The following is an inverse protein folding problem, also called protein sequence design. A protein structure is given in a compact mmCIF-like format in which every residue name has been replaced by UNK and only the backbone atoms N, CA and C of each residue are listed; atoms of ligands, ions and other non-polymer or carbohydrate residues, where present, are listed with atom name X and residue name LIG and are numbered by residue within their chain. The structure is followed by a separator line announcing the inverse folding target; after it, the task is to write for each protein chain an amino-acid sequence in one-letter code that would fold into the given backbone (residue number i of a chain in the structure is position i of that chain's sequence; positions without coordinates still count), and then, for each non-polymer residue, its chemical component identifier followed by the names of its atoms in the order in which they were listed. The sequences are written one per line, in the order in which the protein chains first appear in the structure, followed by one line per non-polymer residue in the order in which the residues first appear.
data_IF_434005289897
#
_entry.id   IF_434005289897
#
_cell.length_a   1.000
_cell.length_b   1.000
_cell.length_c   1.000
_cell.angle_alpha   90.00
_cell.angle_beta   90.00
_cell.angle_gamma   90.00
#
_symmetry.space_group_name_H-M   'P 1'
#
loop_
_entity.id
_entity.type
_entity.pdbx_description
1 polymer ?
#
# COMPACT_ATOMS: atom_id res chain seq x y z
N UNK A 1 50.84 -30.28 -8.29
CA UNK A 1 51.37 -29.14 -8.20
C UNK A 1 50.83 -27.94 -7.71
N UNK A 2 51.51 -27.50 -6.40
CA UNK A 2 51.33 -26.51 -5.36
C UNK A 2 50.81 -24.83 -6.17
N UNK A 3 49.65 -24.22 -5.72
CA UNK A 3 49.35 -23.01 -6.10
C UNK A 3 50.71 -21.95 -5.48
N UNK A 4 51.23 -20.89 -6.20
CA UNK A 4 52.87 -20.70 -5.79
C UNK A 4 52.07 -19.75 -4.68
N UNK A 5 52.81 -19.71 -3.82
CA UNK A 5 52.44 -18.43 -2.28
C UNK A 5 51.50 -17.00 -2.62
N UNK A 6 51.61 -16.57 -4.11
CA UNK A 6 51.30 -14.84 -4.34
C UNK A 6 49.77 -15.82 -5.19
N UNK A 7 49.18 -16.61 -5.58
CA UNK A 7 48.03 -17.02 -5.66
C UNK A 7 47.60 -17.56 -4.37
N UNK A 8 47.80 -18.50 -3.45
CA UNK A 8 47.09 -18.62 -2.16
C UNK A 8 46.93 -17.44 -1.83
N UNK A 9 47.53 -16.31 -1.64
CA UNK A 9 47.42 -15.06 -1.03
C UNK A 9 46.11 -14.24 -1.31
N UNK A 10 45.89 -14.16 -2.73
CA UNK A 10 45.08 -13.12 -3.58
C UNK A 10 43.74 -14.30 -3.43
N UNK A 11 43.78 -15.55 -3.27
CA UNK A 11 42.49 -16.24 -3.12
C UNK A 11 41.85 -16.14 -1.31
N UNK A 12 42.40 -15.94 -0.72
CA UNK A 12 42.47 -15.80 0.62
C UNK A 12 41.71 -14.39 0.67
N UNK A 13 42.56 -13.36 0.06
CA UNK A 13 42.25 -12.10 0.32
C UNK A 13 39.90 -11.99 -0.60
N UNK A 14 40.00 -12.84 -1.61
CA UNK A 14 38.54 -12.80 -2.29
C UNK A 14 38.01 -13.99 -1.67
N UNK A 15 38.11 -14.45 -1.08
CA UNK A 15 37.24 -15.36 -0.13
C UNK A 15 37.21 -14.46 1.41
N UNK A 16 38.33 -13.42 1.87
CA UNK A 16 37.13 -13.02 3.03
C UNK A 16 36.30 -11.74 2.70
N UNK A 17 35.80 -11.47 1.30
CA UNK A 17 34.91 -10.76 0.76
C UNK A 17 33.60 -10.98 0.64
N UNK A 18 32.29 -10.22 1.63
CA UNK A 18 31.24 -11.23 1.27
C UNK A 18 30.60 -11.04 0.28
N UNK A 19 30.80 -10.82 -0.57
CA UNK A 19 30.75 -10.54 -1.96
C UNK A 19 31.14 -11.75 -2.90
N UNK A 20 30.40 -12.47 -4.03
CA UNK A 20 30.85 -13.37 -5.23
C UNK A 20 31.22 -12.78 -6.00
N UNK A 21 32.83 -13.58 -5.99
CA UNK A 21 33.97 -12.44 -6.74
C UNK A 21 34.21 -14.01 -8.06
N UNK A 22 34.22 -13.54 -9.29
CA UNK A 22 34.39 -14.78 -10.31
C UNK A 22 35.27 -13.80 -11.63
N UNK A 23 36.43 -14.60 -11.99
CA UNK A 23 37.73 -13.79 -12.49
C UNK A 23 37.09 -15.20 -14.09
N UNK A 24 37.41 -14.61 -15.49
CA UNK A 24 36.50 -15.21 -16.76
C UNK A 24 38.16 -14.15 -17.39
N UNK A 25 38.43 -15.52 -18.05
CA UNK A 25 39.49 -15.68 -18.99
C UNK A 25 38.83 -14.88 -20.37
N UNK A 26 39.72 -14.96 -21.38
CA UNK A 26 39.32 -13.70 -22.51
C UNK A 26 38.45 -14.44 -23.58
N UNK A 27 38.57 -15.83 -23.01
CA UNK A 27 37.32 -17.15 -23.66
C UNK A 27 35.85 -16.95 -22.97
N UNK A 28 35.75 -15.83 -22.33
CA UNK A 28 34.74 -16.76 -21.22
C UNK A 28 34.55 -17.56 -19.90
N UNK A 29 35.39 -18.19 -19.68
CA UNK A 29 35.49 -19.57 -19.44
C UNK A 29 35.79 -19.16 -17.99
N UNK A 30 35.48 -19.30 -16.60
CA UNK A 30 35.97 -19.29 -15.36
C UNK A 30 37.11 -19.81 -15.05
N UNK A 31 37.75 -19.39 -14.67
CA UNK A 31 39.48 -19.64 -14.46
C UNK A 31 39.05 -19.44 -12.77
N UNK A 32 38.34 -18.59 -12.04
CA UNK A 32 38.32 -18.18 -10.61
C UNK A 32 37.39 -18.02 -9.69
N UNK A 33 36.33 -18.81 -8.46
CA UNK A 33 35.18 -18.12 -7.97
C UNK A 33 35.52 -18.03 -6.71
N UNK A 34 35.11 -17.34 -6.04
CA UNK A 34 35.72 -17.31 -4.24
C UNK A 34 33.99 -18.22 -3.44
N UNK A 35 34.51 -18.34 -2.20
CA UNK A 35 33.49 -19.31 -1.65
C UNK A 35 32.00 -18.52 -1.57
N UNK A 36 31.79 -17.70 -1.47
CA UNK A 36 30.84 -16.59 -1.45
C UNK A 36 29.99 -16.77 -3.10
N UNK A 37 30.52 -16.47 -4.31
CA UNK A 37 29.89 -16.66 -5.59
C UNK A 37 29.64 -18.15 -5.49
N UNK A 38 30.23 -19.51 -5.15
CA UNK A 38 29.63 -20.79 -5.25
C UNK A 38 28.62 -21.09 -4.59
N UNK A 39 28.26 -20.23 -2.88
CA UNK A 39 27.12 -20.03 -2.17
C UNK A 39 26.25 -19.13 -3.22
N UNK A 40 26.73 -18.18 -3.57
CA UNK A 40 25.36 -17.34 -4.48
C UNK A 40 24.49 -18.40 -5.74
N UNK A 41 25.53 -18.74 -6.57
CA UNK A 41 24.91 -19.90 -7.75
C UNK A 41 24.43 -20.87 -6.86
N UNK A 42 25.06 -21.22 -6.49
CA UNK A 42 24.13 -22.50 -5.43
C UNK A 42 24.63 -23.88 -6.52
N UNK A 43 26.01 -24.03 -7.10
CA UNK A 43 26.86 -24.76 -8.18
C UNK A 43 27.76 -25.42 -7.56
N UNK A 44 28.05 -27.00 -7.50
CA UNK A 44 29.38 -27.20 -6.77
C UNK A 44 30.59 -26.70 -7.48
N UNK A 45 31.77 -26.51 -7.09
CA UNK A 45 32.79 -25.89 -8.17
C UNK A 45 33.43 -26.76 -8.83
N UNK A 46 32.86 -27.89 -8.89
CA UNK A 46 33.31 -28.69 -10.66
C UNK A 46 32.90 -28.16 -11.55
N UNK A 47 31.55 -27.47 -11.59
CA UNK A 47 30.06 -27.03 -12.64
C UNK A 47 30.64 -25.60 -13.15
N UNK A 48 31.13 -24.93 -11.69
CA UNK A 48 31.65 -23.30 -12.47
C UNK A 48 32.65 -23.23 -12.98
N UNK A 49 33.77 -23.98 -12.58
CA UNK A 49 35.06 -24.05 -12.95
C UNK A 49 35.52 -24.37 -14.59
N UNK A 50 35.73 -23.47 -15.62
CA UNK A 50 35.99 -24.44 -17.13
C UNK A 50 34.86 -24.30 -17.67
N UNK A 51 33.27 -23.22 -16.71
CA UNK A 51 32.13 -23.37 -17.47
C UNK A 51 32.49 -22.07 -18.78
N UNK A 52 31.75 -22.09 -20.19
CA UNK A 52 32.07 -21.28 -20.69
C UNK A 52 31.07 -19.78 -20.81
N UNK A 53 29.49 -20.01 -19.42
CA UNK A 53 29.21 -19.42 -18.96
C UNK A 53 28.14 -19.44 -18.18
N UNK A 54 27.13 -18.59 -17.99
CA UNK A 54 25.89 -19.27 -16.35
C UNK A 54 24.98 -20.06 -17.50
N UNK A 55 25.04 -21.39 -16.64
CA UNK A 55 23.62 -22.37 -16.82
C UNK A 55 22.59 -21.81 -17.30
N UNK A 56 21.58 -22.19 -17.89
CA UNK A 56 20.25 -22.33 -18.12
C UNK A 56 19.00 -21.35 -17.64
N UNK A 57 20.03 -20.57 -16.79
CA UNK A 57 19.26 -19.55 -16.04
C UNK A 57 18.91 -18.02 -16.31
N UNK A 58 17.45 -17.76 -16.75
CA UNK A 58 17.12 -16.87 -17.68
C UNK A 58 17.52 -15.56 -17.00
N UNK A 59 18.05 -14.12 -17.34
CA UNK A 59 18.98 -13.15 -17.15
C UNK A 59 17.77 -12.19 -17.42
N UNK A 60 17.22 -11.27 -16.20
CA UNK A 60 16.25 -10.41 -16.75
C UNK A 60 16.78 -9.01 -16.12
N UNK A 61 16.12 -7.88 -16.59
CA UNK A 61 16.79 -6.30 -16.04
C UNK A 61 15.87 -6.20 -15.22
N UNK A 62 15.88 -4.93 -14.09
CA UNK A 62 14.87 -4.55 -13.33
C UNK A 62 13.41 -3.96 -13.39
N UNK A 63 13.15 -3.90 -15.05
CA UNK A 63 12.02 -3.41 -15.39
C UNK A 63 11.39 -5.27 -15.51
N UNK A 64 11.93 -5.98 -15.33
CA UNK A 64 11.28 -7.49 -15.78
C UNK A 64 11.54 -7.70 -17.17
N UNK A 65 12.00 -7.13 -18.03
CA UNK A 65 12.83 -7.77 -19.33
C UNK A 65 13.62 -8.69 -19.12
N UNK A 66 14.05 -9.62 -20.39
CA UNK A 66 14.71 -10.22 -20.73
C UNK A 66 16.48 -9.52 -21.29
N UNK A 67 17.16 -9.17 -20.22
CA UNK A 67 18.59 -9.15 -20.20
C UNK A 67 19.21 -9.57 -21.78
N UNK A 68 20.01 -9.36 -22.60
CA UNK A 68 20.36 -9.91 -23.94
C UNK A 68 21.78 -10.14 -23.37
N UNK A 69 22.06 -11.11 -24.19
CA UNK A 69 23.62 -11.65 -23.62
C UNK A 69 24.89 -10.36 -23.95
N UNK A 70 24.68 -9.53 -24.83
CA UNK A 70 25.98 -8.20 -25.39
C UNK A 70 25.67 -7.23 -23.68
N UNK A 71 24.74 -7.40 -22.86
CA UNK A 71 24.59 -6.47 -21.98
C UNK A 71 24.74 -7.14 -20.79
N UNK A 72 24.82 -8.51 -20.49
CA UNK A 72 25.35 -9.20 -19.41
C UNK A 72 26.89 -8.32 -18.42
N UNK A 73 26.48 -7.96 -17.58
CA UNK A 73 28.29 -7.09 -17.14
C UNK A 73 29.42 -7.92 -17.47
N UNK A 74 29.46 -8.99 -17.40
CA UNK A 74 31.24 -9.43 -17.96
C UNK A 74 31.30 -9.77 -19.07
N UNK A 75 30.13 -9.65 -19.84
CA UNK A 75 30.16 -10.05 -21.85
C UNK A 75 30.60 -8.51 -22.60
N UNK A 76 29.89 -7.41 -21.50
CA UNK A 76 29.72 -6.04 -22.25
C UNK A 76 31.01 -5.76 -21.99
N UNK A 77 32.05 -5.78 -20.80
CA UNK A 77 33.09 -5.77 -20.01
C UNK A 77 34.46 -6.26 -20.88
N UNK A 78 33.89 -7.30 -20.83
CA UNK A 78 34.95 -8.45 -22.07
C UNK A 78 35.14 -7.36 -23.27
N UNK A 79 34.15 -7.14 -24.18
CA UNK A 79 33.63 -6.53 -25.33
C UNK A 79 34.01 -4.88 -25.59
N UNK A 80 33.62 -4.16 -24.45
CA UNK A 80 33.92 -3.13 -24.73
C UNK A 80 35.35 -2.69 -24.43
N UNK A 81 35.79 -3.82 -23.27
CA UNK A 81 37.16 -3.19 -23.01
C UNK A 81 37.46 -2.07 -21.69
N UNK A 82 36.01 -1.66 -21.27
CA UNK A 82 35.87 -0.87 -20.00
C UNK A 82 34.86 -1.43 -19.10
N UNK A 83 35.15 -1.03 -17.66
CA UNK A 83 34.52 -1.12 -16.65
C UNK A 83 33.01 -0.95 -16.66
N UNK A 84 31.56 -1.82 -16.04
CA UNK A 84 30.82 -2.01 -16.34
C UNK A 84 30.36 -1.86 -14.29
N UNK A 85 29.46 -0.67 -14.34
CA UNK A 85 28.92 -0.75 -12.76
C UNK A 85 27.87 -0.95 -11.89
N UNK A 86 27.46 -1.28 -10.70
CA UNK A 86 26.51 -1.16 -10.42
C UNK A 86 24.80 -1.48 -11.47
N UNK A 87 25.10 -2.95 -11.57
CA UNK A 87 24.21 -3.43 -12.94
C UNK A 87 23.50 -3.86 -11.75
N UNK A 88 21.76 -3.95 -11.80
CA UNK A 88 21.00 -4.71 -11.34
C UNK A 88 20.62 -5.79 -12.73
N UNK A 89 20.90 -7.00 -12.15
CA UNK A 89 20.54 -8.21 -12.64
C UNK A 89 20.02 -9.18 -12.22
N UNK A 90 18.29 -9.48 -12.42
CA UNK A 90 18.05 -10.90 -11.79
C UNK A 90 18.20 -12.13 -12.55
N UNK A 91 18.15 -13.30 -12.23
CA UNK A 91 18.64 -14.24 -12.01
C UNK A 91 17.41 -15.18 -11.96
N UNK A 92 17.03 -15.53 -12.96
CA UNK A 92 15.27 -16.84 -12.93
C UNK A 92 15.75 -17.99 -12.93
N UNK A 93 15.28 -18.95 -11.43
CA UNK A 93 15.62 -19.85 -11.98
C UNK A 93 14.19 -21.07 -12.37
N UNK A 94 14.42 -22.30 -12.74
CA UNK A 94 13.43 -22.95 -13.52
C UNK A 94 12.14 -22.72 -12.73
N UNK A 95 12.19 -23.10 -11.19
CA UNK A 95 10.70 -22.68 -10.05
C UNK A 95 10.31 -21.16 -10.61
N UNK A 96 10.64 -20.55 -10.62
CA UNK A 96 10.43 -18.78 -11.01
C UNK A 96 10.68 -18.00 -9.51
N UNK A 97 12.25 -18.67 -8.87
CA UNK A 97 12.25 -17.90 -8.20
C UNK A 97 13.65 -16.91 -8.45
N UNK A 98 13.31 -15.54 -8.55
CA UNK A 98 14.32 -14.77 -8.99
C UNK A 98 15.25 -14.45 -7.64
N UNK A 99 16.66 -14.31 -8.52
CA UNK A 99 17.80 -13.91 -6.91
C UNK A 99 18.13 -12.39 -7.94
N UNK A 100 17.68 -11.28 -6.94
CA UNK A 100 19.10 -10.44 -7.87
C UNK A 100 20.11 -9.80 -7.07
N UNK A 101 21.19 -9.62 -8.22
CA UNK A 101 22.03 -9.79 -7.85
C UNK A 101 22.76 -7.88 -8.64
N UNK A 102 23.71 -7.30 -7.87
CA UNK A 102 24.13 -5.89 -7.56
C UNK A 102 25.44 -6.43 -8.64
N UNK A 103 25.98 -6.04 -9.73
CA UNK A 103 26.98 -6.44 -10.43
C UNK A 103 27.68 -5.88 -10.77
N UNK A 104 29.42 -5.74 -10.71
CA UNK A 104 30.24 -5.00 -11.29
C UNK A 104 31.05 -5.77 -11.98
N UNK A 105 32.09 -5.67 -13.11
CA UNK A 105 32.59 -6.66 -14.12
C UNK A 105 33.40 -5.53 -14.67
N UNK A 106 34.76 -5.27 -14.26
CA UNK A 106 36.19 -5.04 -14.22
C UNK A 106 37.28 -6.09 -15.44
N UNK A 107 37.46 -5.20 -16.56
CA UNK A 107 38.62 -6.22 -17.65
C UNK A 107 39.68 -5.56 -17.03
N UNK A 108 40.82 -6.65 -17.17
CA UNK A 108 42.10 -6.67 -17.21
C UNK A 108 42.53 -6.70 -18.36
N UNK A 109 43.53 -6.06 -18.78
CA UNK A 109 44.47 -5.78 -19.77
C UNK A 109 45.77 -6.15 -20.14
N UNK A 110 45.98 -6.88 -20.92
CA UNK A 110 47.38 -7.62 -21.01
C UNK A 110 48.02 -5.85 -21.49
N UNK A 111 49.60 -6.62 -21.61
CA UNK A 111 50.68 -5.52 -21.51
C UNK A 111 50.49 -5.05 -23.13
N UNK A 112 49.63 -5.51 -24.29
CA UNK A 112 49.20 -5.02 -25.60
C UNK A 112 48.13 -4.52 -25.52
N UNK A 113 47.31 -4.60 -24.32
CA UNK A 113 46.00 -3.73 -23.68
C UNK A 113 44.68 -4.41 -24.16
N UNK A 114 44.85 -5.59 -24.74
CA UNK A 114 43.93 -6.27 -24.99
C UNK A 114 43.05 -6.62 -23.56
N UNK A 115 41.96 -7.17 -23.32
CA UNK A 115 41.35 -7.98 -22.19
C UNK A 115 41.58 -9.46 -22.31
N UNK A 116 42.17 -9.60 -21.63
CA UNK A 116 43.03 -10.77 -20.67
C UNK A 116 41.87 -11.53 -19.98
N UNK A 117 41.35 -10.85 -19.07
CA UNK A 117 40.19 -11.28 -18.21
C UNK A 117 39.56 -10.42 -17.58
N UNK A 118 38.27 -10.75 -16.90
CA UNK A 118 36.96 -10.16 -16.24
C UNK A 118 36.64 -10.50 -15.15
N UNK A 119 37.42 -9.67 -13.93
CA UNK A 119 36.45 -9.72 -12.71
C UNK A 119 35.42 -9.82 -12.36
N UNK A 120 34.10 -10.15 -12.30
CA UNK A 120 33.03 -9.93 -11.96
C UNK A 120 32.92 -10.16 -10.22
N UNK A 121 32.54 -8.87 -9.68
CA UNK A 121 32.03 -8.72 -8.29
C UNK A 121 30.28 -8.77 -8.55
N UNK A 122 29.50 -9.66 -7.43
CA UNK A 122 28.36 -9.35 -7.51
C UNK A 122 27.99 -9.64 -5.86
N UNK A 123 27.12 -8.97 -5.26
CA UNK A 123 26.09 -9.39 -4.25
C UNK A 123 24.92 -9.30 -4.31
N UNK A 124 24.77 -10.62 -3.52
CA UNK A 124 22.79 -11.14 -3.15
C UNK A 124 22.29 -9.47 -2.57
N UNK A 125 21.34 -9.15 -3.16
CA UNK A 125 20.42 -8.15 -2.93
C UNK A 125 18.76 -8.50 -2.97
N UNK A 126 18.25 -9.79 -3.27
CA UNK A 126 17.47 -10.35 -3.07
C UNK A 126 16.24 -9.76 -1.74
N UNK A 127 16.99 -9.75 -0.59
CA UNK A 127 16.26 -9.60 0.59
C UNK A 127 16.28 -8.06 0.89
N UNK A 128 17.27 -7.68 0.44
CA UNK A 128 16.63 -6.31 0.50
C UNK A 128 15.75 -5.58 -0.38
N UNK A 129 15.62 -6.04 -1.97
CA UNK A 129 15.24 -6.00 -3.14
C UNK A 129 13.34 -6.36 -2.09
N UNK A 130 13.44 -7.54 -1.46
CA UNK A 130 11.68 -7.98 -1.16
C UNK A 130 11.27 -7.21 -0.66
N UNK A 131 12.42 -6.82 0.69
CA UNK A 131 11.99 -5.65 2.09
C UNK A 131 11.77 -4.52 1.33
N UNK A 132 12.20 -3.87 0.41
CA UNK A 132 12.09 -2.63 -0.35
C UNK A 132 10.76 -2.95 -1.16
N UNK A 133 10.31 -3.77 -1.82
CA UNK A 133 8.93 -3.71 -2.24
C UNK A 133 7.73 -3.60 -0.97
N UNK A 134 8.60 -4.51 -0.13
CA UNK A 134 7.49 -5.08 1.15
C UNK A 134 6.88 -3.94 1.42
N UNK A 135 7.69 -2.87 1.95
CA UNK A 135 7.97 -1.56 2.87
C UNK A 135 7.05 -0.45 1.56
N UNK A 136 7.22 -0.45 0.25
CA UNK A 136 6.30 -0.05 -1.25
C UNK A 136 5.27 -0.31 -0.72
N UNK A 137 4.77 -1.64 -0.80
CA UNK A 137 3.25 -2.55 -0.54
C UNK A 137 2.85 -2.05 0.52
N UNK A 138 3.22 -1.75 1.41
CA UNK A 138 2.59 -1.41 2.90
C UNK A 138 2.50 0.50 3.25
N UNK A 139 3.76 1.14 2.60
CA UNK A 139 3.14 2.50 2.74
C UNK A 139 1.87 2.66 1.81
N UNK A 140 1.35 1.30 0.74
CA UNK A 140 0.39 1.91 -0.35
C UNK A 140 -0.48 1.37 0.11
N UNK A 141 -0.65 0.00 1.00
CA UNK A 141 -1.90 -1.03 0.99
C UNK A 141 -2.42 -1.32 2.57
N UNK A 142 -3.01 -1.22 2.94
CA UNK A 142 -3.75 -1.88 4.02
C UNK A 142 -3.47 -3.43 4.57
N UNK A 143 -2.45 -3.86 5.52
CA UNK A 143 -1.97 -4.82 5.90
C UNK A 143 -3.00 -5.60 6.32
N UNK A 144 -4.36 -5.49 6.31
CA UNK A 144 -4.81 -6.54 7.04
C UNK A 144 -6.09 -7.26 5.60
N UNK A 145 -6.45 -6.55 4.88
CA UNK A 145 -7.57 -6.68 3.17
C UNK A 145 -6.00 -6.65 2.17
N UNK A 146 -5.19 -5.88 2.44
CA UNK A 146 -4.21 -6.44 0.84
C UNK A 146 -5.15 -5.38 -0.04
N UNK A 147 -5.92 -4.59 0.05
CA UNK A 147 -6.68 -3.71 -0.68
C UNK A 147 -5.78 -2.14 -0.89
N UNK A 148 -5.36 -1.33 -1.88
CA UNK A 148 -5.21 -0.09 -1.25
C UNK A 148 -5.67 0.85 -0.15
N UNK A 149 -4.79 1.20 0.31
CA UNK A 149 -5.08 1.87 1.35
C UNK A 149 -5.54 3.84 0.82
N UNK A 150 -5.25 4.21 1.94
CA UNK A 150 -6.35 5.81 1.68
C UNK A 150 -5.23 6.75 0.92
N UNK A 151 -3.69 6.48 0.67
CA UNK A 151 -3.15 6.94 0.43
C UNK A 151 -2.72 6.74 -1.19
N UNK A 152 -2.88 5.25 -1.03
CA UNK A 152 -3.06 5.27 -3.36
C UNK A 152 -4.22 5.23 -3.63
N UNK A 153 -5.48 5.33 -2.81
CA UNK A 153 -7.16 5.92 -3.18
C UNK A 153 -6.93 6.87 -3.79
N UNK A 154 -6.24 7.89 -3.04
CA UNK A 154 -6.11 9.41 -3.21
C UNK A 154 -5.44 9.73 -4.22
N UNK A 155 -4.12 9.26 -4.32
CA UNK A 155 -3.25 9.19 -5.98
C UNK A 155 -4.38 8.54 -7.05
N UNK A 156 -4.86 7.33 -7.27
CA UNK A 156 -6.08 6.81 -8.00
C UNK A 156 -7.03 7.37 -8.52
N UNK A 157 -7.47 8.29 -7.19
CA UNK A 157 -8.92 9.33 -7.77
C UNK A 157 -8.49 10.52 -8.28
N UNK A 158 -7.24 10.83 -8.32
CA UNK A 158 -6.58 12.17 -8.50
C UNK A 158 -6.34 11.79 -10.20
N UNK A 159 -5.64 10.40 -10.61
CA UNK A 159 -5.36 10.20 -11.66
C UNK A 159 -6.52 10.29 -12.73
N UNK A 160 -7.52 9.30 -12.16
CA UNK A 160 -8.60 9.00 -12.60
C UNK A 160 -9.06 10.52 -12.89
N UNK A 161 -9.22 11.29 -12.02
CA UNK A 161 -10.40 12.57 -12.24
C UNK A 161 -9.62 13.46 -13.67
N UNK A 162 -8.34 13.64 -13.86
CA UNK A 162 -7.38 14.15 -14.68
C UNK A 162 -8.11 13.18 -16.45
N UNK A 163 -8.14 12.12 -15.90
CA UNK A 163 -8.47 11.17 -17.35
C UNK A 163 -9.94 11.29 -17.71
N UNK A 164 -11.04 11.56 -16.51
CA UNK A 164 -12.76 11.67 -16.41
C UNK A 164 -12.52 13.17 -17.69
N UNK A 165 -11.68 14.40 -16.96
CA UNK A 165 -11.64 15.36 -17.60
C UNK A 165 -11.67 15.48 -18.83
N UNK A 166 -10.47 14.74 -19.32
CA UNK A 166 -9.85 14.90 -20.63
C UNK A 166 -10.30 13.92 -21.51
N UNK A 167 -11.43 13.11 -21.33
CA UNK A 167 -12.14 12.43 -22.43
C UNK A 167 -13.86 12.77 -22.03
N UNK A 168 -14.09 13.62 -21.11
CA UNK A 168 -15.24 14.14 -20.79
C UNK A 168 -16.09 12.80 -20.76
N UNK A 169 -15.78 11.89 -19.50
CA UNK A 169 -16.50 11.13 -19.22
C UNK A 169 -16.82 10.96 -17.67
N UNK A 170 -17.77 10.58 -16.98
CA UNK A 170 -18.11 10.72 -15.86
C UNK A 170 -17.30 9.89 -15.05
N UNK A 171 -17.31 10.21 -13.51
CA UNK A 171 -16.36 9.39 -12.49
C UNK A 171 -17.40 9.06 -11.33
N UNK A 172 -17.91 8.28 -10.91
CA UNK A 172 -18.12 8.27 -9.55
C UNK A 172 -17.11 7.72 -8.31
N UNK A 173 -17.23 8.07 -6.94
CA UNK A 173 -16.38 7.73 -6.49
C UNK A 173 -17.84 7.80 -4.86
N UNK A 174 -17.44 6.18 -4.44
CA UNK A 174 -18.51 5.50 -3.20
C UNK A 174 -17.50 5.48 -2.58
N UNK A 175 -17.91 6.13 -0.85
CA UNK A 175 -17.57 5.84 0.30
C UNK A 175 -18.40 5.35 1.01
N UNK A 176 -17.75 4.09 2.02
CA UNK A 176 -19.00 3.18 2.52
C UNK A 176 -18.55 2.71 3.83
N UNK A 177 -19.31 2.43 4.99
CA UNK A 177 -19.02 2.29 5.91
C UNK A 177 -20.20 1.41 6.95
N UNK A 178 -18.66 0.01 7.34
CA UNK A 178 -19.93 -1.36 8.06
C UNK A 178 -20.44 -0.81 9.20
N UNK A 179 -22.15 -0.75 8.60
CA UNK A 179 -23.26 -0.65 10.28
C UNK A 179 -22.89 -1.28 11.46
N UNK A 180 -23.12 -0.75 12.28
CA UNK A 180 -22.20 -1.60 13.82
C UNK A 180 -20.92 -2.20 14.37
N UNK A 181 -20.21 -2.14 13.14
CA UNK A 181 -18.91 -2.50 13.59
C UNK A 181 -18.13 -2.47 14.70
N UNK A 182 -18.86 -1.35 15.30
CA UNK A 182 -17.98 -1.21 16.98
C UNK A 182 -18.37 -2.02 17.71
N UNK A 183 -19.92 -2.41 17.49
CA UNK A 183 -20.39 -3.49 18.79
C UNK A 183 -20.16 -5.12 18.11
N UNK A 184 -19.89 -5.01 17.02
CA UNK A 184 -19.26 -6.47 17.08
C UNK A 184 -17.44 -6.67 17.91
N UNK A 185 -16.73 -5.19 17.31
CA UNK A 185 -15.34 -5.41 17.91
C UNK A 185 -15.60 -5.29 19.74
N UNK A 186 -16.61 -5.05 20.23
CA UNK A 186 -16.73 -4.80 21.71
C UNK A 186 -17.69 -5.81 22.15
N UNK A 187 -18.63 -6.89 21.32
CA UNK A 187 -18.96 -7.86 22.11
C UNK A 187 -18.05 -8.85 21.25
N UNK A 188 -16.92 -9.24 20.47
CA UNK A 188 -16.46 -10.93 19.83
C UNK A 188 -14.97 -10.33 19.67
N UNK A 189 -14.43 -8.73 20.22
CA UNK A 189 -13.09 -8.99 20.20
C UNK A 189 -12.96 -8.06 18.73
N UNK A 190 -11.13 -7.66 18.90
CA UNK A 190 -10.88 -7.58 18.16
C UNK A 190 -10.58 -7.88 16.58
N UNK A 191 -10.16 -9.48 16.89
CA UNK A 191 -9.82 -10.47 16.14
C UNK A 191 -11.38 -10.89 14.78
N UNK A 192 -12.25 -11.17 15.86
CA UNK A 192 -13.34 -11.42 14.78
C UNK A 192 -13.55 -9.59 14.21
N UNK A 193 -13.42 -8.68 14.73
CA UNK A 193 -13.75 -7.40 13.65
C UNK A 193 -12.78 -7.65 12.42
N UNK A 194 -11.22 -8.13 12.73
CA UNK A 194 -10.22 -8.03 11.49
C UNK A 194 -10.95 -9.68 10.74
N UNK A 195 -11.45 -10.36 10.52
CA UNK A 195 -12.03 -11.52 10.36
C UNK A 195 -13.34 -10.74 9.54
N UNK A 196 -14.16 -10.37 10.10
CA UNK A 196 -15.46 -9.54 9.16
C UNK A 196 -15.19 -8.75 7.93
N UNK A 197 -13.74 -7.66 8.56
CA UNK A 197 -13.09 -6.87 7.32
C UNK A 197 -12.43 -7.84 6.71
N UNK A 198 -11.86 -8.58 6.13
CA UNK A 198 -11.28 -9.30 5.79
C UNK A 198 -12.16 -9.69 4.67
N UNK A 199 -13.91 -10.21 5.08
CA UNK A 199 -14.64 -10.94 4.49
C UNK A 199 -15.35 -10.25 3.61
N UNK A 200 -15.55 -8.97 4.66
CA UNK A 200 -16.35 -7.47 3.81
C UNK A 200 -15.51 -6.87 2.54
N UNK A 201 -13.97 -7.11 2.29
CA UNK A 201 -13.33 -7.01 1.24
C UNK A 201 -12.77 -7.72 0.36
N UNK A 202 -13.21 -8.64 0.30
CA UNK A 202 -13.16 -9.87 -0.15
C UNK A 202 -14.74 -9.92 -1.41
N UNK A 203 -15.61 -10.07 -0.17
CA UNK A 203 -17.16 -9.57 -0.77
C UNK A 203 -17.47 -8.27 -1.96
N UNK A 204 -16.93 -7.11 -1.24
CA UNK A 204 -17.06 -6.10 -2.07
C UNK A 204 -15.82 -6.20 -3.35
N UNK A 205 -14.96 -6.76 -3.48
CA UNK A 205 -13.46 -7.15 -4.80
C UNK A 205 -14.36 -7.79 -5.37
N UNK A 206 -15.31 -8.49 -5.67
CA UNK A 206 -15.80 -9.86 -6.12
C UNK A 206 -16.41 -9.70 -7.60
N UNK A 207 -17.14 -8.67 -7.07
CA UNK A 207 -18.26 -8.06 -8.19
C UNK A 207 -18.14 -6.79 -9.00
N UNK A 208 -16.87 -6.34 -8.99
CA UNK A 208 -16.21 -5.36 -9.23
C UNK A 208 -15.00 -5.96 -10.81
N UNK A 209 -14.91 -5.02 -11.80
CA UNK A 209 -14.10 -4.74 -12.52
C UNK A 209 -12.56 -4.20 -12.34
N UNK A 210 -12.06 -4.84 -12.87
CA UNK A 210 -10.07 -4.73 -13.26
C UNK A 210 -10.14 -3.00 -13.23
N UNK A 211 -10.65 -2.30 -14.05
CA UNK A 211 -10.60 -1.13 -14.22
C UNK A 211 -11.08 -0.16 -12.78
N UNK A 212 -11.77 -0.76 -11.63
CA UNK A 212 -12.70 0.10 -10.69
C UNK A 212 -11.71 -0.57 -9.79
N UNK A 213 -11.11 0.51 -8.65
CA UNK A 213 -10.09 0.65 -7.56
C UNK A 213 -11.03 0.37 -6.22
N UNK A 214 -11.37 -0.57 -5.72
CA UNK A 214 -11.33 -0.85 -4.08
C UNK A 214 -9.89 -0.63 -3.17
N UNK A 215 -10.40 0.25 -2.13
CA UNK A 215 -9.11 0.37 -0.99
C UNK A 215 -10.38 0.24 0.18
N UNK A 216 -9.54 0.61 1.13
CA UNK A 216 -9.80 0.18 3.03
C UNK A 216 -9.38 1.62 3.68
N UNK A 217 -10.11 2.91 4.21
CA UNK A 217 -9.61 4.37 4.22
C UNK A 217 -8.97 3.92 5.63
N UNK A 218 -9.32 3.04 6.82
CA UNK A 218 -9.43 2.78 7.93
C UNK A 218 -10.14 2.59 8.70
N UNK A 219 -9.99 1.54 9.48
CA UNK A 219 -11.20 0.78 10.67
C UNK A 219 -12.18 0.11 9.63
N UNK A 220 -13.24 0.56 9.58
CA UNK A 220 -14.82 0.10 8.73
C UNK A 220 -15.26 0.33 8.07
N UNK A 221 -14.18 1.49 7.10
CA UNK A 221 -14.06 2.12 6.42
C UNK A 221 -13.88 2.02 5.18
N UNK A 222 -14.48 1.70 4.01
CA UNK A 222 -14.25 1.12 2.25
C UNK A 222 -14.11 2.21 1.71
N UNK A 223 -13.55 2.74 0.44
CA UNK A 223 -14.25 3.43 -1.06
C UNK A 223 -14.41 2.47 -2.05
N UNK A 224 -14.71 3.00 -3.06
CA UNK A 224 -14.96 2.62 -4.47
C UNK A 224 -14.41 3.74 -5.36
N UNK A 225 -13.52 3.57 -6.37
CA UNK A 225 -13.72 4.82 -7.91
C UNK A 225 -13.95 3.80 -8.63
N UNK A 226 -15.22 4.11 -9.54
CA UNK A 226 -15.48 3.77 -10.69
C UNK A 226 -15.21 4.75 -11.85
N UNK A 227 -14.69 4.36 -12.70
CA UNK A 227 -14.09 5.86 -13.89
C UNK A 227 -15.33 4.92 -15.11
N UNK A 228 -15.87 6.56 -15.22
CA UNK A 228 -16.78 5.99 -16.31
C UNK A 228 -17.92 6.21 -15.91
N UNK A 229 -18.68 5.64 -14.93
CA UNK A 229 -19.63 5.76 -14.34
C UNK A 229 -20.52 6.69 -13.66
N UNK A 230 -21.64 7.12 -14.19
CA UNK A 230 -22.28 8.21 -13.52
C UNK A 230 -23.49 7.69 -12.71
N UNK A 231 -24.27 8.60 -11.93
CA UNK A 231 -24.82 7.99 -11.15
C UNK A 231 -25.59 6.51 -10.99
N UNK A 232 -26.13 6.81 -12.76
CA UNK A 232 -26.78 5.56 -12.32
C UNK A 232 -26.59 4.37 -12.34
N UNK A 233 -25.68 3.88 -12.84
CA UNK A 233 -24.10 3.32 -12.75
C UNK A 233 -23.43 2.94 -11.28
N UNK A 234 -23.39 3.97 -10.73
CA UNK A 234 -22.95 4.18 -9.40
C UNK A 234 -23.73 3.20 -8.76
N UNK A 235 -25.30 4.01 -8.58
CA UNK A 235 -26.19 3.02 -7.64
C UNK A 235 -26.10 1.85 -8.00
N UNK A 236 -26.00 1.53 -9.35
CA UNK A 236 -26.00 -0.09 -9.36
C UNK A 236 -24.90 -0.85 -9.03
N UNK A 237 -24.08 -0.27 -9.01
CA UNK A 237 -22.60 -0.87 -8.30
C UNK A 237 -22.81 -0.51 -6.50
N UNK A 238 -23.40 0.55 -6.35
CA UNK A 238 -23.63 0.33 -4.67
C UNK A 238 -24.83 -1.00 -4.24
N UNK A 239 -26.15 -1.18 -5.05
CA UNK A 239 -26.64 -2.35 -4.68
C UNK A 239 -25.99 -3.66 -4.48
N UNK A 240 -25.11 -3.63 -5.63
CA UNK A 240 -24.62 -5.13 -5.74
C UNK A 240 -23.81 -5.16 -4.59
N UNK A 241 -22.80 -4.31 -4.04
CA UNK A 241 -22.42 -4.24 -2.86
C UNK A 241 -23.03 -4.69 -1.42
N UNK A 242 -23.57 -3.52 -1.56
CA UNK A 242 -25.60 -4.08 -0.52
C UNK A 242 -25.35 -5.10 -0.46
N UNK A 243 -26.34 -6.01 -1.28
CA UNK A 243 -26.55 -7.00 -1.46
C UNK A 243 -25.47 -8.36 -1.57
N UNK A 244 -23.94 -8.10 -2.17
CA UNK A 244 -23.26 -9.25 -1.54
C UNK A 244 -23.05 -9.44 0.09
N UNK A 245 -23.32 -8.01 0.92
CA UNK A 245 -22.87 -8.17 2.43
C UNK A 245 -24.16 -8.50 3.18
N UNK A 246 -25.70 -8.51 2.40
CA UNK A 246 -26.24 -9.33 2.83
C UNK A 246 -26.50 -10.52 3.70
N UNK A 247 -25.41 -11.27 3.03
CA UNK A 247 -25.21 -12.56 3.03
C UNK A 247 -24.73 -12.83 4.68
N UNK A 248 -25.08 -13.55 5.60
CA UNK A 248 -24.69 -13.75 7.27
C UNK A 248 -22.93 -13.76 7.07
N UNK A 249 -22.92 -12.89 8.40
CA UNK A 249 -20.93 -13.44 8.25
C UNK A 249 -21.13 -14.36 9.60
N UNK A 250 -19.46 -15.34 9.22
CA UNK A 250 -19.92 -16.16 9.71
C UNK A 250 -18.24 -15.75 11.34
N UNK A 251 -19.16 -15.50 12.41
CA UNK A 251 -18.23 -15.12 13.71
C UNK A 251 -18.46 -16.15 14.47
N UNK A 252 -17.38 -16.75 14.66
CA UNK A 252 -17.21 -17.51 16.21
C UNK A 252 -18.27 -18.78 16.37
N UNK A 253 -18.69 -18.98 14.99
CA UNK A 253 -19.44 -20.09 14.84
C UNK A 253 -20.59 -19.66 14.65
N UNK A 254 -21.49 -18.31 14.74
CA UNK A 254 -22.71 -17.84 14.72
C UNK A 254 -23.13 -16.84 13.61
N UNK A 255 -24.09 -17.00 13.27
CA UNK A 255 -24.55 -16.04 11.62
C UNK A 255 -24.89 -14.63 12.12
N UNK A 256 -23.92 -13.73 11.76
CA UNK A 256 -24.58 -12.06 12.02
C UNK A 256 -24.75 -11.38 10.39
N UNK A 257 -26.37 -10.78 10.61
CA UNK A 257 -26.24 -9.82 9.65
C UNK A 257 -25.64 -8.60 9.70
N UNK A 258 -24.79 -8.20 8.75
CA UNK A 258 -23.66 -6.82 9.27
C UNK A 258 -24.30 -5.86 7.65
N UNK A 259 -24.62 -4.74 7.79
CA UNK A 259 -25.12 -3.99 6.71
C UNK A 259 -24.41 -3.07 6.12
N UNK A 260 -24.34 -2.72 5.51
CA UNK A 260 -23.32 -0.80 4.87
C UNK A 260 -23.81 -0.07 4.54
N UNK A 261 -23.47 1.16 4.74
CA UNK A 261 -23.93 2.45 4.31
C UNK A 261 -23.09 2.95 3.24
N UNK A 262 -23.45 2.89 2.16
CA UNK A 262 -23.29 3.75 1.23
C UNK A 262 -23.00 5.26 0.88
N UNK A 263 -22.46 6.02 0.53
CA UNK A 263 -22.39 7.27 0.06
C UNK A 263 -22.01 7.55 -1.28
N UNK A 264 -22.41 8.43 -2.36
CA UNK A 264 -22.10 8.72 -4.09
C UNK A 264 -21.93 9.94 -4.23
N UNK A 265 -20.57 10.27 -4.66
CA UNK A 265 -20.40 11.24 -5.54
C UNK A 265 -19.61 10.97 -7.38
N UNK A 266 -20.08 12.21 -7.58
CA UNK A 266 -19.69 11.95 -9.03
C UNK A 266 -19.61 13.41 -9.71
N UNK A 267 -18.26 12.34 -10.64
CA UNK A 267 -17.93 14.14 -11.13
C UNK A 267 -18.64 14.38 -12.56
N UNK A 268 -18.32 15.22 -13.22
CA UNK A 268 -18.25 16.88 -12.48
C UNK A 268 -19.28 16.89 -11.97
N UNK A 269 -20.35 16.31 -11.89
CA UNK A 269 -21.61 17.17 -10.77
C UNK A 269 -21.80 17.57 -9.76
N UNK A 270 -20.84 16.44 -8.62
CA UNK A 270 -20.85 16.72 -7.65
C UNK A 270 -19.26 17.26 -6.93
N UNK A 271 -18.36 17.55 -8.02
CA UNK A 271 -17.42 18.55 -7.66
C UNK A 271 -16.04 17.52 -8.80
N UNK A 272 -15.18 18.73 -8.83
CA UNK A 272 -14.16 17.81 -9.98
C UNK A 272 -12.75 17.60 -9.65
N UNK A 273 -12.65 18.12 -8.32
CA UNK A 273 -10.80 17.86 -7.30
C UNK A 273 -10.95 16.71 -6.46
N UNK A 274 -10.26 16.11 -5.39
CA UNK A 274 -10.71 14.75 -4.85
C UNK A 274 -11.10 15.46 -3.47
N UNK A 275 -10.96 16.46 -3.03
CA UNK A 275 -11.36 16.85 -1.67
C UNK A 275 -12.80 17.51 -1.65
N UNK A 276 -12.98 17.76 -2.89
CA UNK A 276 -14.64 18.04 -2.79
C UNK A 276 -15.62 16.85 -3.10
N UNK A 277 -15.20 15.95 -3.89
CA UNK A 277 -15.96 14.47 -4.10
C UNK A 277 -15.51 13.70 -3.10
N UNK A 278 -14.58 13.45 -2.24
CA UNK A 278 -14.30 12.73 -1.03
C UNK A 278 -15.51 13.28 -0.01
N UNK A 279 -15.18 14.69 0.72
CA UNK A 279 -16.35 15.17 1.63
C UNK A 279 -17.81 15.16 1.16
N UNK A 280 -17.89 15.42 0.15
CA UNK A 280 -19.91 14.57 -0.78
C UNK A 280 -19.75 13.42 -0.55
N UNK A 281 -19.02 12.66 -0.75
CA UNK A 281 -19.27 11.17 -0.38
C UNK A 281 -19.44 10.83 0.52
N UNK A 282 -18.73 11.50 1.64
CA UNK A 282 -18.87 11.08 2.81
C UNK A 282 -19.96 11.83 3.96
N UNK A 283 -20.59 12.83 3.13
CA UNK A 283 -22.18 13.45 3.68
C UNK A 283 -22.71 12.64 2.76
N UNK A 284 -23.23 12.36 1.90
CA UNK A 284 -23.76 11.19 1.52
C UNK A 284 -24.03 9.88 2.17
N UNK A 285 -22.80 9.37 2.75
CA UNK A 285 -22.80 8.09 3.65
C UNK A 285 -23.21 8.28 4.45
N UNK A 286 -23.03 9.46 5.21
CA UNK A 286 -23.73 9.84 6.60
C UNK A 286 -25.52 10.16 6.13
N UNK A 287 -25.95 10.56 5.53
CA UNK A 287 -27.47 10.64 4.92
C UNK A 287 -27.96 9.14 5.22
N UNK A 288 -26.75 7.79 4.37
CA UNK A 288 -27.26 7.28 4.28
C UNK A 288 -27.20 5.95 5.15
N UNK A 289 -26.49 6.63 6.82
CA UNK A 289 -26.23 5.45 8.06
C UNK A 289 -27.61 6.05 8.47
N UNK A 290 -28.60 6.69 8.38
CA UNK A 290 -29.92 6.57 8.43
C UNK A 290 -30.89 5.48 8.21
N UNK A 291 -30.57 4.97 7.25
CA UNK A 291 -31.09 4.01 6.98
C UNK A 291 -29.99 2.26 6.41
N UNK A 292 -30.35 1.26 7.75
CA UNK A 292 -29.29 0.59 7.44
C UNK A 292 -29.03 -0.26 6.42
N UNK A 293 -27.92 -0.77 5.97
CA UNK A 293 -28.10 -1.23 4.57
C UNK A 293 -28.47 -0.46 3.30
N UNK A 294 -28.55 0.95 3.57
CA UNK A 294 -29.14 2.15 2.39
C UNK A 294 -27.79 2.36 1.46
N UNK A 295 -28.11 3.00 0.18
CA UNK A 295 -26.95 4.19 -0.72
C UNK A 295 -27.63 5.31 -0.35
N UNK A 296 -27.07 6.51 -0.50
CA UNK A 296 -27.18 7.69 -1.22
C UNK A 296 -26.17 8.87 -1.96
N UNK A 297 -27.20 9.38 -2.84
CA UNK A 297 -26.05 9.62 -3.70
C UNK A 297 -26.35 10.98 -3.44
N UNK A 298 -25.06 11.89 -3.21
CA UNK A 298 -24.69 13.32 -2.72
C UNK A 298 -25.86 14.24 -3.15
N UNK A 299 -26.85 14.88 -2.18
CA UNK A 299 -27.70 15.71 -3.17
C UNK A 299 -26.83 17.34 -2.28
N UNK A 300 -27.00 18.52 -2.79
CA UNK A 300 -26.89 19.87 -1.84
C UNK A 300 -27.56 20.58 -1.02
N UNK A 301 -29.10 19.89 -1.10
CA UNK A 301 -29.90 20.17 0.20
C UNK A 301 -29.66 19.19 1.60
N UNK A 302 -28.86 18.10 1.25
CA UNK A 302 -28.35 16.93 2.19
C UNK A 302 -27.01 17.78 2.68
N UNK A 303 -26.31 18.85 2.24
CA UNK A 303 -25.12 19.19 2.76
C UNK A 303 -25.36 19.95 4.16
N UNK A 304 -25.08 19.82 5.06
CA UNK A 304 -25.28 20.25 6.47
C UNK A 304 -24.47 21.22 6.36
N UNK A 305 -23.39 21.60 5.47
CA UNK A 305 -22.86 23.15 5.92
C UNK A 305 -23.83 24.43 5.16
N UNK A 306 -24.79 24.08 4.24
CA UNK A 306 -25.67 24.78 3.89
C UNK A 306 -26.35 25.74 5.32
N UNK A 307 -27.13 24.92 5.63
CA UNK A 307 -28.29 25.12 6.27
C UNK A 307 -28.11 25.16 7.80
N UNK A 308 -27.96 23.59 7.77
CA UNK A 308 -27.84 23.03 9.39
C UNK A 308 -26.15 23.50 9.88
N UNK A 309 -25.03 24.17 9.69
CA UNK A 309 -24.09 24.53 10.49
C UNK A 309 -23.99 25.97 10.79
N UNK A 310 -25.01 26.65 10.05
CA UNK A 310 -25.09 28.38 10.21
C UNK A 310 -26.64 27.80 11.72
N UNK A 311 -27.28 26.81 11.85
CA UNK A 311 -27.71 26.34 12.96
C UNK A 311 -27.27 26.00 14.05
N UNK A 312 -26.54 25.19 13.74
CA UNK A 312 -25.90 24.41 14.81
C UNK A 312 -24.55 25.35 15.46
N UNK A 313 -24.16 26.47 14.33
CA UNK A 313 -23.36 27.41 15.11
C UNK A 313 -24.02 28.60 15.58
N UNK A 314 -25.70 28.84 15.70
CA UNK A 314 -26.63 29.59 16.71
C UNK A 314 -26.95 29.31 17.73
N UNK A 315 -26.82 27.31 17.67
CA UNK A 315 -27.29 26.61 18.80
C UNK A 315 -25.74 26.34 19.90
N UNK A 316 -24.76 26.21 19.04
CA UNK A 316 -23.53 26.16 19.80
C UNK A 316 -23.32 27.51 20.78
N UNK A 317 -23.69 28.99 20.30
CA UNK A 317 -23.78 30.39 21.13
C UNK A 317 -24.37 29.78 21.95
N UNK A 318 -25.69 29.72 22.12
CA UNK A 318 -26.59 29.38 22.82
C UNK A 318 -26.28 28.13 24.38
N UNK A 319 -25.62 27.37 24.10
CA UNK A 319 -24.90 26.00 24.39
C UNK A 319 -24.34 26.46 25.79
N UNK A 320 -23.28 27.17 25.39
CA UNK A 320 -22.54 28.15 26.46
C UNK A 320 -23.57 28.49 27.43
N UNK A 321 -25.02 29.10 27.44
CA UNK A 321 -25.58 29.56 28.92
C UNK A 321 -26.53 28.54 29.30
N UNK A 322 -26.44 27.61 28.91
CA UNK A 322 -27.60 26.23 28.94
C UNK A 322 -27.05 24.88 29.32
N UNK A 323 -25.59 24.97 29.92
CA UNK A 323 -25.59 23.73 30.63
C UNK A 323 -25.45 22.51 30.15
N UNK A 324 -25.32 22.82 28.57
CA UNK A 324 -25.52 21.58 27.23
C UNK A 324 -23.95 20.80 27.58
N UNK A 325 -22.96 21.44 27.26
CA UNK A 325 -21.46 21.42 27.25
C UNK A 325 -21.51 20.42 28.27
N UNK A 326 -20.64 19.47 28.31
CA UNK A 326 -20.44 18.75 29.48
C UNK A 326 -18.81 18.50 29.57
N UNK A 327 -17.98 18.23 30.37
CA UNK A 327 -16.30 17.64 30.27
C UNK A 327 -16.59 16.21 31.08
N UNK A 328 -16.18 15.26 30.38
CA UNK A 328 -16.05 14.01 31.06
C UNK A 328 -14.57 13.67 30.50
N UNK A 329 -13.93 12.45 31.39
CA UNK A 329 -12.68 13.03 31.72
C UNK A 329 -12.02 11.40 31.69
N UNK A 330 -11.02 11.04 30.74
CA UNK A 330 -10.75 9.85 30.45
C UNK A 330 -9.38 9.37 31.12
N UNK A 331 -9.36 8.51 31.63
CA UNK A 331 -8.09 8.50 32.71
C UNK A 331 -6.92 7.98 31.48
N UNK A 332 -6.15 7.87 31.62
CA UNK A 332 -4.33 7.99 30.90
C UNK A 332 -3.65 6.99 32.03
N UNK A 333 -3.73 6.28 32.39
CA UNK A 333 -2.81 4.53 33.05
C UNK A 333 -1.34 4.69 32.63
N UNK A 334 -0.74 4.60 33.50
CA UNK A 334 0.98 4.16 33.51
C UNK A 334 1.07 2.39 33.09
N UNK A 335 1.95 2.50 32.04
CA UNK A 335 2.01 1.07 31.68
C UNK A 335 2.09 -0.40 32.71
N UNK A 336 3.07 0.61 33.59
CA UNK A 336 3.88 -1.07 34.79
C UNK A 336 3.21 -0.66 36.01
N UNK A 337 2.27 -0.15 36.29
CA UNK A 337 1.63 0.22 37.86
C UNK A 337 0.14 0.02 37.67
N UNK A 338 -0.76 0.08 36.23
CA UNK A 338 -1.99 1.04 36.27
C UNK A 338 -2.52 1.80 36.72
N UNK A 339 -1.80 2.43 37.77
CA UNK A 339 -1.96 3.61 38.32
C UNK A 339 -2.53 4.95 37.62
N UNK A 340 -3.65 5.79 37.85
CA UNK A 340 -3.52 6.46 36.68
C UNK A 340 -3.02 7.43 37.17
N UNK A 341 -2.00 8.23 35.68
CA UNK A 341 -1.21 9.08 35.74
C UNK A 341 -1.83 10.45 35.58
N UNK A 342 -2.95 10.75 34.83
CA UNK A 342 -3.58 11.83 34.02
C UNK A 342 -4.67 11.50 33.59
N UNK A 343 -5.49 12.70 33.69
CA UNK A 343 -7.03 12.56 33.01
C UNK A 343 -7.02 13.51 31.71
N UNK A 344 -7.27 12.85 30.61
CA UNK A 344 -7.66 13.94 29.67
C UNK A 344 -9.07 14.38 29.46
N UNK A 345 -9.42 15.75 29.45
CA UNK A 345 -10.56 16.03 29.54
C UNK A 345 -11.25 16.43 28.23
N UNK A 346 -12.34 15.78 27.62
CA UNK A 346 -12.91 15.57 26.75
C UNK A 346 -14.40 16.73 26.80
N UNK A 347 -14.69 17.53 25.93
CA UNK A 347 -15.95 18.18 25.85
C UNK A 347 -16.60 17.06 25.18
N UNK A 348 -17.77 16.90 25.96
CA UNK A 348 -19.32 16.17 25.43
C UNK A 348 -20.22 16.98 25.04
N UNK A 349 -21.37 17.30 24.01
CA UNK A 349 -22.16 18.07 23.43
C UNK A 349 -23.66 17.04 23.71
N UNK A 350 -24.14 17.15 24.59
CA UNK A 350 -25.79 16.83 24.60
C UNK A 350 -26.98 18.10 24.23
N UNK A 351 -26.82 17.94 22.80
CA UNK A 351 -28.02 18.48 22.31
C UNK A 351 -29.75 18.38 22.46
N UNK A 352 -30.22 19.24 22.74
CA UNK A 352 -32.11 18.83 23.25
C UNK A 352 -32.69 17.98 22.58
N UNK A 353 -32.33 18.34 21.13
CA UNK A 353 -33.31 17.43 20.35
C UNK A 353 -32.29 16.50 19.10
N UNK A 354 -31.11 16.43 19.47
CA UNK A 354 -30.08 15.79 18.42
C UNK A 354 -29.27 14.17 19.52
N UNK A 355 -29.28 14.79 20.54
CA UNK A 355 -28.93 14.04 21.79
C UNK A 355 -27.49 14.25 21.49
N UNK A 356 -26.55 13.28 21.73
CA UNK A 356 -24.76 13.50 21.83
C UNK A 356 -24.23 13.92 20.44
N UNK A 357 -23.91 14.58 20.71
CA UNK A 357 -23.15 15.62 19.43
C UNK A 357 -21.28 15.23 19.81
N UNK A 358 -21.01 15.09 18.24
CA UNK A 358 -19.27 14.43 18.22
C UNK A 358 -18.68 15.48 18.47
N UNK A 359 -17.29 15.43 19.50
CA UNK A 359 -16.70 16.25 19.24
C UNK A 359 -16.03 17.16 17.74
N UNK A 360 -15.91 16.15 16.60
CA UNK A 360 -15.61 16.46 15.27
C UNK A 360 -16.57 16.84 14.83
N UNK A 361 -18.16 16.85 15.13
CA UNK A 361 -19.09 17.99 14.34
C UNK A 361 -18.65 19.52 14.73
N UNK A 362 -18.43 19.60 16.09
CA UNK A 362 -18.66 21.28 16.86
C UNK A 362 -17.67 21.81 17.33
N UNK A 363 -16.42 20.85 17.34
CA UNK A 363 -14.74 21.77 17.76
C UNK A 363 -14.36 22.84 16.80
N UNK A 364 -14.47 22.07 15.34
CA UNK A 364 -13.89 22.99 14.24
C UNK A 364 -14.87 24.12 14.02
N UNK A 365 -16.29 24.15 14.33
CA UNK A 365 -17.33 25.19 14.60
C UNK A 365 -16.92 26.00 15.46
N UNK A 366 -16.01 25.70 17.01
CA UNK A 366 -16.44 26.66 18.15
C UNK A 366 -15.10 27.64 17.45
N UNK A 367 -13.74 26.56 16.69
CA UNK A 367 -12.84 27.10 16.35
C UNK A 367 -12.91 28.65 15.28
N UNK A 368 -13.81 28.01 13.96
CA UNK A 368 -14.59 29.10 13.08
C UNK A 368 -15.32 30.31 13.84
N UNK A 369 -15.81 29.74 14.94
CA UNK A 369 -17.11 31.19 16.04
C UNK A 369 -16.00 31.81 16.28
N UNK A 370 -14.97 31.94 16.81
CA UNK A 370 -14.14 32.40 17.95
C UNK A 370 -14.69 31.98 19.24
N UNK A 371 -15.39 31.17 19.37
CA UNK A 371 -15.68 30.60 20.65
C UNK A 371 -14.62 29.84 21.90
N UNK A 372 -13.50 29.24 20.87
CA UNK A 372 -12.44 29.01 21.25
C UNK A 372 -11.20 29.76 21.24
N UNK A 373 -10.42 30.20 22.53
CA UNK A 373 -9.58 30.72 22.71
C UNK A 373 -8.14 29.94 22.41
N UNK A 374 -7.53 30.00 21.24
CA UNK A 374 -6.49 28.89 21.23
C UNK A 374 -5.13 30.03 22.31
#
# INVERSE_FOLDING_TARGET
MGMSAQESDLAAIYDAMACGVVVRNATGAVVFANAAAKRIFGRPPEELEGSAGPGEDRRIREDGTTMPDDEVPNVAAQTRGEPIRNVMMGMVRSDGYVRWLLVDAVPIKDAFGRVSEVVSSFTDVTDRKKAEHELERQALHDTLTGLPNRSLLLDRLEQALRTSRRLSTPLALLVMDLDRFKEINDTFGHRAGDLLIGEAAQRITADLRDTDTVARLGGDEFAVILPGADEGGAGHVAQKVIGALQRPFEIEGDAHEIAISIGIAVSPQHGEDVETLMRRAEIAMYVAKRTPGASAVYAEQQDPEGSNQLALMAELRHTLETDQLQVVYQPIVGFNDNEVMRVEALARWRHPARGFVAPGEFIPLAERSGLVKS
#
